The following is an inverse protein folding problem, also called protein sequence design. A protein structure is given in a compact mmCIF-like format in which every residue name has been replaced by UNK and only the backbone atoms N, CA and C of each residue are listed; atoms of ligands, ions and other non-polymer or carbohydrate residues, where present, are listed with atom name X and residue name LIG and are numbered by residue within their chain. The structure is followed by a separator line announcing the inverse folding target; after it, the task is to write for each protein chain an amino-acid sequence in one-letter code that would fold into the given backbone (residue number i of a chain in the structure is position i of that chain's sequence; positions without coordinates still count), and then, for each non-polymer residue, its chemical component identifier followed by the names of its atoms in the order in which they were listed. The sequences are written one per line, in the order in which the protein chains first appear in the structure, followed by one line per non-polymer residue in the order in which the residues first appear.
data_IF_377542236808
#
_entry.id   IF_377542236808
#
_cell.length_a   1.000
_cell.length_b   1.000
_cell.length_c   1.000
_cell.angle_alpha   90.00
_cell.angle_beta   90.00
_cell.angle_gamma   90.00
#
_symmetry.space_group_name_H-M   'P 1'
#
loop_
_entity.id
_entity.type
_entity.pdbx_description
1 polymer ?
#
# COMPACT_ATOMS: atom_id res chain seq x y z
N UNK A 1 7.88 -19.23 -3.90
CA UNK A 1 7.88 -18.81 -5.46
C UNK A 1 8.23 -19.69 -5.79
N UNK A 2 6.98 -20.54 -6.85
CA UNK A 2 7.19 -21.32 -7.13
C UNK A 2 7.43 -21.23 -8.94
N UNK A 3 7.54 -21.14 -9.39
CA UNK A 3 7.58 -20.42 -10.88
C UNK A 3 8.04 -18.57 -10.79
N UNK A 4 8.57 -18.71 -12.33
CA UNK A 4 8.73 -16.72 -12.96
C UNK A 4 9.06 -16.84 -14.20
N UNK A 5 8.68 -15.71 -14.86
CA UNK A 5 9.24 -15.40 -16.05
C UNK A 5 10.36 -13.82 -16.33
N UNK A 6 10.68 -14.34 -16.75
CA UNK A 6 12.23 -12.51 -16.86
C UNK A 6 12.52 -12.57 -18.34
N UNK A 7 11.81 -10.92 -18.39
CA UNK A 7 11.71 -10.87 -20.09
C UNK A 7 13.03 -9.78 -19.89
N UNK A 8 13.40 -9.38 -21.62
CA UNK A 8 14.10 -7.95 -21.32
C UNK A 8 13.44 -6.83 -22.73
N UNK A 9 12.63 -6.20 -22.27
CA UNK A 9 11.95 -5.02 -23.21
C UNK A 9 12.60 -3.69 -23.05
N UNK A 10 12.77 -3.25 -24.55
CA UNK A 10 13.22 -2.00 -24.78
C UNK A 10 12.08 -0.90 -24.53
N UNK A 11 12.62 0.43 -23.99
CA UNK A 11 11.93 1.52 -23.98
C UNK A 11 10.84 1.07 -22.59
N UNK A 12 11.39 0.49 -21.30
CA UNK A 12 11.28 0.59 -20.15
C UNK A 12 12.39 1.29 -19.17
N UNK A 13 12.07 2.32 -18.51
CA UNK A 13 13.07 2.72 -18.03
C UNK A 13 13.18 2.43 -16.46
N UNK A 14 12.33 1.44 -16.40
CA UNK A 14 12.39 0.76 -14.70
C UNK A 14 12.28 -0.65 -14.47
N UNK A 15 12.50 -1.29 -13.70
CA UNK A 15 11.88 -2.97 -13.65
C UNK A 15 10.78 -2.64 -13.38
N UNK A 16 9.97 -4.08 -14.11
CA UNK A 16 8.61 -4.48 -13.66
C UNK A 16 8.67 -5.55 -12.66
N UNK A 17 7.95 -5.91 -11.92
CA UNK A 17 7.95 -7.16 -11.06
C UNK A 17 6.37 -7.21 -10.87
N UNK A 18 5.61 -8.30 -11.60
CA UNK A 18 5.06 -8.76 -11.54
C UNK A 18 4.83 -10.12 -10.93
N UNK A 19 3.59 -10.85 -9.74
CA UNK A 19 3.17 -11.64 -9.20
C UNK A 19 2.19 -12.35 -8.91
N UNK A 20 1.94 -13.67 -8.88
CA UNK A 20 0.41 -14.17 -9.24
C UNK A 20 0.37 -14.95 -7.71
N UNK A 21 -0.28 -15.00 -6.94
CA UNK A 21 -0.71 -15.34 -5.47
C UNK A 21 -1.86 -16.66 -5.60
N UNK A 22 -1.85 -17.36 -5.48
CA UNK A 22 -2.57 -18.88 -5.25
C UNK A 22 -3.17 -19.25 -3.79
N UNK A 23 -3.81 -19.34 -3.53
CA UNK A 23 -4.51 -20.21 -2.28
C UNK A 23 -5.58 -20.75 -2.22
N UNK A 24 -5.58 -21.66 -1.57
CA UNK A 24 -6.94 -22.92 -1.62
C UNK A 24 -8.04 -22.46 0.03
N UNK A 25 -9.34 -22.32 -0.28
CA UNK A 25 -10.26 -21.98 1.07
C UNK A 25 -11.52 -22.96 0.83
N UNK A 26 -11.92 -23.28 1.72
CA UNK A 26 -13.60 -23.53 1.29
C UNK A 26 -14.52 -23.10 1.21
N UNK A 27 -15.15 -23.58 0.55
CA UNK A 27 -16.59 -22.38 0.13
C UNK A 27 -17.20 -21.76 0.83
N UNK A 28 -17.40 -22.33 1.95
CA UNK A 28 -18.24 -21.39 2.99
C UNK A 28 -17.04 -20.26 3.83
N UNK A 29 -16.30 -20.91 4.03
CA UNK A 29 -14.46 -19.61 4.42
C UNK A 29 -14.03 -18.62 3.63
N UNK A 30 -14.71 -18.36 2.21
CA UNK A 30 -14.15 -17.55 1.51
C UNK A 30 -15.27 -15.98 1.86
N UNK A 31 -13.60 -15.40 2.21
CA UNK A 31 -14.17 -13.52 2.40
C UNK A 31 -13.61 -12.99 1.52
N UNK A 32 -14.85 -12.28 0.43
CA UNK A 32 -14.96 -11.17 -0.70
C UNK A 32 -14.87 -9.95 -0.01
N UNK A 33 -14.72 -9.05 -0.48
CA UNK A 33 -14.23 -8.17 -0.83
C UNK A 33 -15.51 -6.98 -0.33
N UNK A 34 -16.46 -7.91 -0.96
CA UNK A 34 -17.67 -6.95 -0.58
C UNK A 34 -18.88 -7.66 0.35
N UNK A 35 -19.75 -7.38 0.76
CA UNK A 35 -21.07 -7.60 1.35
C UNK A 35 -20.77 -7.10 2.81
N UNK A 36 -20.12 -6.07 3.59
CA UNK A 36 -20.72 -5.60 4.13
C UNK A 36 -21.82 -4.87 4.07
N UNK A 37 -22.47 -4.63 5.63
CA UNK A 37 -24.11 -4.70 5.66
C UNK A 37 -24.02 -3.12 7.47
N UNK A 38 -25.53 -2.27 7.23
CA UNK A 38 -25.38 -2.05 7.81
C UNK A 38 -25.70 -2.63 9.52
N UNK A 39 -24.77 -2.17 10.43
CA UNK A 39 -24.46 -2.74 11.81
C UNK A 39 -23.66 -3.25 11.72
N UNK A 40 -22.30 -3.72 10.91
CA UNK A 40 -21.08 -4.25 11.08
C UNK A 40 -19.98 -3.40 11.52
N UNK A 41 -19.64 -3.92 12.40
CA UNK A 41 -18.16 -3.10 12.92
C UNK A 41 -16.99 -3.05 11.78
N UNK A 42 -16.41 -1.57 11.93
CA UNK A 42 -14.93 -1.80 11.03
C UNK A 42 -13.83 -1.73 12.18
N UNK A 43 -12.74 -2.73 11.85
CA UNK A 43 -11.79 -2.91 12.56
C UNK A 43 -10.77 -2.74 11.57
N UNK A 44 -9.73 -1.59 12.10
CA UNK A 44 -8.53 -1.29 11.60
C UNK A 44 -7.93 -2.02 12.13
N UNK A 45 -6.71 -2.35 11.74
CA UNK A 45 -5.37 -3.29 12.22
C UNK A 45 -4.18 -2.29 12.76
N UNK A 46 -4.06 -1.25 11.64
CA UNK A 46 -3.38 -0.17 11.85
C UNK A 46 -3.48 1.25 11.38
N UNK A 47 -2.73 2.27 11.29
CA UNK A 47 -3.36 3.65 10.40
C UNK A 47 -3.72 3.32 8.88
N UNK A 48 -4.46 3.83 8.36
CA UNK A 48 -5.13 4.29 7.00
C UNK A 48 -3.97 4.33 6.03
N UNK A 49 -4.08 4.49 4.71
CA UNK A 49 -3.66 4.94 3.68
C UNK A 49 -1.85 5.34 4.06
N UNK A 50 -0.95 4.77 5.38
CA UNK A 50 0.28 4.67 5.19
C UNK A 50 1.55 4.73 4.61
N UNK A 51 1.48 4.22 3.40
CA UNK A 51 2.15 3.89 2.41
C UNK A 51 1.93 5.00 1.29
N UNK A 52 0.68 5.36 1.16
CA UNK A 52 0.05 6.79 -0.06
C UNK A 52 0.54 7.99 0.70
N UNK A 53 0.76 8.17 2.20
CA UNK A 53 1.07 9.50 3.04
C UNK A 53 2.43 9.55 2.84
N UNK A 54 3.16 8.61 3.34
CA UNK A 54 4.35 8.51 3.47
C UNK A 54 4.99 8.76 1.92
N UNK A 55 4.62 7.88 0.85
CA UNK A 55 5.20 8.34 -0.49
C UNK A 55 5.30 9.69 -0.89
N UNK A 56 3.71 10.45 -1.03
CA UNK A 56 3.31 11.57 -0.99
C UNK A 56 4.23 12.60 -0.31
N UNK A 57 4.76 12.32 0.75
CA UNK A 57 5.71 13.20 1.93
C UNK A 57 6.90 12.85 0.91
N UNK A 58 7.32 11.91 0.51
CA UNK A 58 8.86 11.73 -0.07
C UNK A 58 8.77 12.55 -1.52
N UNK A 59 7.46 11.89 -2.26
CA UNK A 59 7.84 12.87 -3.75
C UNK A 59 7.68 14.11 -3.81
N UNK A 60 6.54 14.44 -3.02
CA UNK A 60 5.93 16.01 -3.03
C UNK A 60 5.81 16.82 -2.10
N UNK A 61 6.68 16.85 -0.84
CA UNK A 61 7.34 17.52 0.01
C UNK A 61 7.37 19.46 -0.25
N UNK A 62 7.34 19.70 -0.85
CA UNK A 62 7.30 21.19 -1.37
C UNK A 62 6.17 21.55 -2.39
N UNK A 63 4.95 20.90 -2.52
CA UNK A 63 3.73 20.48 -2.98
C UNK A 63 3.03 21.07 -1.33
N UNK A 64 3.78 19.77 -0.32
CA UNK A 64 2.79 20.35 0.30
C UNK A 64 3.32 21.08 1.70
N UNK A 65 4.88 21.85 1.55
CA UNK A 65 4.64 22.85 2.06
C UNK A 65 3.95 24.04 1.77
N UNK A 66 4.03 24.12 0.23
CA UNK A 66 3.10 25.25 -0.46
C UNK A 66 1.49 25.14 -0.19
N UNK A 67 0.96 24.00 -0.04
CA UNK A 67 -0.11 23.65 1.04
C UNK A 67 -0.76 23.97 2.20
N UNK A 68 0.27 24.43 3.08
CA UNK A 68 0.46 24.92 4.34
C UNK A 68 0.87 23.83 5.37
N UNK A 69 1.12 22.32 5.24
CA UNK A 69 1.54 21.11 5.54
C UNK A 69 3.03 21.70 6.22
N UNK A 70 3.24 21.71 7.88
CA UNK A 70 4.27 21.86 8.63
C UNK A 70 5.41 20.89 8.20
N UNK A 71 6.56 21.39 8.25
CA UNK A 71 7.80 20.22 8.28
C UNK A 71 7.91 19.40 9.19
N UNK A 72 7.68 19.61 10.26
CA UNK A 72 7.46 18.38 11.17
C UNK A 72 6.63 17.47 11.14
N UNK A 73 4.92 17.55 10.44
CA UNK A 73 4.23 16.60 10.05
C UNK A 73 4.71 15.83 8.40
N UNK A 74 4.98 16.57 7.60
CA UNK A 74 6.07 16.03 6.79
C UNK A 74 7.35 14.83 6.53
N UNK A 75 7.93 15.24 7.65
CA UNK A 75 9.26 14.85 8.43
C UNK A 75 8.47 13.17 9.61
N UNK A 76 7.39 13.58 10.20
CA UNK A 76 6.36 12.62 10.48
C UNK A 76 5.76 11.41 9.33
N UNK A 77 5.33 11.90 8.54
CA UNK A 77 4.53 11.06 7.27
C UNK A 77 5.71 10.69 6.19
N UNK A 78 6.87 11.19 6.51
CA UNK A 78 7.98 10.16 5.55
C UNK A 78 8.38 8.54 6.17
N UNK A 79 8.39 9.16 7.70
CA UNK A 79 8.89 7.70 8.54
C UNK A 79 7.78 7.24 8.88
N UNK A 80 6.45 7.42 8.16
CA UNK A 80 5.60 6.04 8.21
C UNK A 80 5.85 5.15 7.37
N UNK A 81 6.68 4.72 6.46
CA UNK A 81 7.57 3.24 5.45
C UNK A 81 8.81 2.58 6.84
N UNK A 82 9.08 2.90 7.84
CA UNK A 82 9.59 2.25 8.33
C UNK A 82 8.98 1.46 9.55
N UNK A 83 7.55 1.46 9.26
CA UNK A 83 5.69 1.04 9.56
C UNK A 83 5.46 -0.19 8.91
N UNK A 84 5.96 -0.40 7.74
CA UNK A 84 4.98 -1.35 6.58
C UNK A 84 5.78 -2.39 7.06
N UNK A 85 4.42 -3.37 7.12
CA UNK A 85 4.25 -4.42 7.43
C UNK A 85 3.25 -4.85 8.11
N UNK A 86 2.46 -6.17 7.93
CA UNK A 86 1.51 -6.95 9.08
C UNK A 86 2.04 -7.75 10.34
N UNK A 87 2.14 -6.96 11.01
CA UNK A 87 2.79 -7.98 12.30
C UNK A 87 1.25 -8.63 12.78
#
# INVERSE_FOLDING_TARGET
MIGGHSEVTYGIDRPIVPGSMLGEVTRDRLIKTGGAQEGDSIVITKGLAIEGTALLALERAEDLRRAGVNDDTITQCINLLDSVGVR
#
